data_IF_418169403894
#
_entry.id   IF_418169403894
#
_cell.length_a   1.000
_cell.length_b   1.000
_cell.length_c   1.000
_cell.angle_alpha   90.00
_cell.angle_beta   90.00
_cell.angle_gamma   90.00
#
_symmetry.space_group_name_H-M   'P 1'
#
loop_
_entity.id
_entity.type
_entity.pdbx_description
1 polymer ?
#
# COMPACT_ATOMS: atom_id res chain seq x y z
N UNK A 1 16.09 -72.02 5.12
CA UNK A 1 15.74 -70.25 4.66
C UNK A 1 14.57 -70.47 3.69
N UNK A 2 13.16 -70.77 4.75
CA UNK A 2 11.87 -70.79 3.97
C UNK A 2 11.59 -69.81 3.27
N UNK A 3 10.90 -69.75 2.07
CA UNK A 3 10.04 -68.87 0.99
C UNK A 3 8.61 -68.88 1.74
N UNK A 4 8.01 -68.31 2.26
CA UNK A 4 6.67 -68.17 1.93
C UNK A 4 5.85 -67.22 0.89
N UNK A 5 4.86 -67.84 0.02
CA UNK A 5 3.86 -67.08 -0.54
C UNK A 5 2.72 -66.80 0.57
N UNK A 6 2.25 -66.19 0.52
CA UNK A 6 0.40 -65.74 0.91
C UNK A 6 -0.39 -64.63 0.11
N UNK A 7 -1.62 -65.02 -0.73
CA UNK A 7 -2.23 -63.63 -1.09
C UNK A 7 -2.71 -62.57 -0.47
N UNK A 8 -3.17 -61.94 -0.67
CA UNK A 8 -4.10 -60.63 -0.31
C UNK A 8 -5.77 -61.19 0.44
N UNK A 9 -5.78 -60.64 1.41
CA UNK A 9 -7.56 -60.95 2.08
C UNK A 9 -7.95 -59.43 2.11
N UNK A 10 -9.06 -58.99 1.25
CA UNK A 10 -10.03 -57.62 2.06
C UNK A 10 -10.01 -58.24 3.45
N UNK A 11 -10.12 -56.53 3.94
CA UNK A 11 -10.82 -56.78 5.41
C UNK A 11 -12.75 -56.76 5.15
N UNK A 12 -13.35 -57.68 6.32
CA UNK A 12 -15.12 -57.87 5.90
C UNK A 12 -15.69 -56.74 6.55
N UNK A 13 -17.05 -56.73 6.06
CA UNK A 13 -18.40 -56.44 6.19
C UNK A 13 -18.42 -56.39 7.67
N UNK A 14 -18.76 -55.26 8.25
CA UNK A 14 -18.63 -54.33 9.51
C UNK A 14 -20.44 -54.31 9.34
N UNK A 15 -21.33 -55.25 9.65
CA UNK A 15 -22.86 -54.88 10.26
C UNK A 15 -22.61 -53.98 11.37
N UNK A 16 -22.52 -53.11 11.72
CA UNK A 16 -22.23 -52.43 13.00
C UNK A 16 -23.56 -51.62 13.36
N UNK A 17 -24.33 -51.50 14.16
CA UNK A 17 -25.30 -50.04 14.08
C UNK A 17 -24.53 -48.91 14.32
N UNK A 18 -24.89 -47.59 13.60
CA UNK A 18 -24.43 -46.60 14.26
C UNK A 18 -24.88 -45.91 14.63
N UNK A 19 -24.91 -45.95 16.15
CA UNK A 19 -26.31 -45.14 16.88
C UNK A 19 -26.37 -43.67 16.62
N UNK A 20 -27.47 -43.23 15.93
CA UNK A 20 -27.75 -41.95 15.54
C UNK A 20 -27.58 -40.95 16.51
N UNK A 21 -26.49 -39.99 15.81
CA UNK A 21 -26.13 -39.02 17.18
C UNK A 21 -27.77 -37.98 17.24
N UNK A 22 -28.51 -37.13 17.75
CA UNK A 22 -29.42 -36.45 17.46
C UNK A 22 -28.74 -35.18 16.18
N UNK A 23 -29.37 -34.91 14.95
CA UNK A 23 -28.70 -34.31 14.44
C UNK A 23 -28.93 -32.66 15.14
N UNK A 24 -28.11 -31.79 15.31
CA UNK A 24 -28.05 -30.34 15.67
C UNK A 24 -28.95 -30.40 14.42
N UNK A 25 -30.28 -28.89 14.82
CA UNK A 25 -30.58 -28.27 14.13
C UNK A 25 -29.94 -27.57 13.53
N UNK A 26 -29.50 -26.77 12.46
CA UNK A 26 -28.94 -25.64 11.50
C UNK A 26 -29.87 -24.96 11.66
N UNK A 27 -29.90 -23.76 12.52
CA UNK A 27 -30.96 -22.95 12.50
C UNK A 27 -30.08 -22.02 11.09
N UNK A 28 -31.07 -22.02 10.07
CA UNK A 28 -30.42 -21.32 8.72
C UNK A 28 -30.59 -19.57 9.66
N UNK A 29 -30.16 -18.78 9.67
CA UNK A 29 -29.82 -17.38 9.78
C UNK A 29 -29.82 -17.13 8.57
N UNK A 30 -31.01 -16.52 7.75
CA UNK A 30 -30.91 -16.04 6.34
C UNK A 30 -30.45 -14.25 6.56
N UNK A 31 -29.41 -14.68 5.84
CA UNK A 31 -28.60 -13.05 6.35
C UNK A 31 -29.48 -12.25 5.73
N UNK A 32 -29.84 -11.21 6.75
CA UNK A 32 -29.94 -9.83 6.27
C UNK A 32 -28.59 -9.70 5.35
N UNK A 33 -28.85 -8.84 4.66
CA UNK A 33 -27.68 -8.34 3.63
C UNK A 33 -27.14 -7.09 4.67
N UNK A 34 -25.67 -7.81 4.90
CA UNK A 34 -24.50 -6.69 5.63
C UNK A 34 -24.10 -5.90 4.64
N UNK A 35 -24.62 -5.91 3.71
CA UNK A 35 -24.18 -5.16 2.70
C UNK A 35 -25.22 -3.93 2.55
N UNK A 36 -25.39 -2.61 3.85
CA UNK A 36 -25.51 -1.47 3.32
C UNK A 36 -24.56 -1.12 2.16
N UNK A 37 -25.48 -0.54 1.05
CA UNK A 37 -24.44 0.15 0.00
C UNK A 37 -24.00 1.33 1.07
N UNK A 38 -22.57 1.72 1.00
CA UNK A 38 -22.07 2.37 1.84
C UNK A 38 -22.81 4.06 1.04
N UNK A 39 -23.72 4.30 1.84
CA UNK A 39 -24.46 5.89 1.99
C UNK A 39 -22.95 6.16 1.57
N UNK A 40 -22.50 7.03 0.62
CA UNK A 40 -21.51 7.76 0.17
C UNK A 40 -21.62 8.85 1.36
N UNK A 41 -21.61 9.23 2.66
CA UNK A 41 -21.60 10.08 3.09
C UNK A 41 -19.97 10.75 2.79
N UNK A 42 -19.94 12.18 2.39
CA UNK A 42 -18.77 12.63 2.24
C UNK A 42 -17.31 12.43 3.04
N UNK A 43 -16.61 11.32 2.14
CA UNK A 43 -15.13 10.65 2.92
C UNK A 43 -14.58 11.96 3.44
N UNK A 44 -14.86 12.69 4.85
CA UNK A 44 -14.13 13.27 5.54
C UNK A 44 -12.98 13.54 6.38
N UNK A 45 -12.02 13.69 6.55
CA UNK A 45 -11.30 13.51 7.57
C UNK A 45 -11.76 13.44 8.95
N UNK A 46 -11.91 12.27 10.07
CA UNK A 46 -12.39 12.18 10.93
C UNK A 46 -11.96 13.34 11.74
N UNK A 47 -13.10 14.08 12.73
CA UNK A 47 -12.61 14.94 12.93
C UNK A 47 -13.13 16.36 12.30
N UNK A 48 -13.33 16.50 11.06
CA UNK A 48 -13.51 17.16 9.85
C UNK A 48 -14.80 17.31 9.62
N UNK A 49 -15.69 18.56 9.49
CA UNK A 49 -16.81 18.88 9.03
C UNK A 49 -17.28 17.98 7.59
N UNK A 50 -18.72 17.64 8.26
CA UNK A 50 -19.00 16.73 6.37
C UNK A 50 -18.66 17.20 5.46
N UNK A 51 -18.16 16.69 4.53
CA UNK A 51 -17.57 17.20 3.23
C UNK A 51 -16.40 18.53 3.43
N UNK A 52 -15.38 18.14 4.67
CA UNK A 52 -14.43 18.61 4.45
C UNK A 52 -13.50 17.90 4.17
N UNK A 53 -11.81 18.65 3.63
CA UNK A 53 -10.64 18.15 3.11
C UNK A 53 -10.53 16.43 3.53
N UNK A 54 -9.98 15.49 2.88
CA UNK A 54 -9.36 14.32 3.41
C UNK A 54 -8.08 14.63 4.08
N UNK A 55 -7.02 15.33 3.37
CA UNK A 55 -6.29 15.71 3.30
C UNK A 55 -5.65 16.94 3.63
N UNK A 56 -4.60 17.49 4.86
CA UNK A 56 -4.62 18.88 5.30
C UNK A 56 -3.60 19.77 4.36
N UNK A 57 -2.84 19.12 3.07
CA UNK A 57 -2.63 19.55 2.22
C UNK A 57 -2.22 18.80 0.65
N UNK A 58 -2.41 19.55 -0.51
CA UNK A 58 -2.69 18.62 -1.69
C UNK A 58 -1.60 17.53 -1.59
N UNK A 59 -0.57 18.13 -1.59
CA UNK A 59 0.74 17.15 -1.99
C UNK A 59 0.66 15.50 -1.60
N UNK A 60 -0.22 15.93 0.10
CA UNK A 60 -0.30 14.32 0.84
C UNK A 60 -1.22 13.31 -0.24
N UNK A 61 -2.09 14.33 -0.77
CA UNK A 61 -3.03 12.67 -1.88
C UNK A 61 -1.65 12.33 -3.22
N UNK A 62 -0.75 13.54 -3.27
CA UNK A 62 0.17 13.28 -4.47
C UNK A 62 0.98 12.00 -4.55
N UNK A 63 1.55 12.04 -3.22
CA UNK A 63 2.75 11.40 -2.95
C UNK A 63 1.70 9.76 -2.76
N UNK A 64 0.40 9.69 -2.19
CA UNK A 64 0.00 8.08 -2.36
C UNK A 64 -0.67 7.59 -3.69
N UNK A 65 -1.15 9.07 -4.53
CA UNK A 65 -1.45 8.92 -5.78
C UNK A 65 -0.22 8.22 -6.63
N UNK A 66 0.87 8.41 -6.47
CA UNK A 66 2.21 8.41 -7.14
C UNK A 66 2.80 6.62 -6.88
N UNK A 67 2.26 6.78 -5.57
CA UNK A 67 3.26 5.31 -5.11
C UNK A 67 2.37 4.63 -5.56
N UNK A 68 0.86 4.20 -5.40
CA UNK A 68 -0.17 3.83 -6.34
C UNK A 68 -0.03 3.43 -7.60
N UNK A 69 0.42 4.25 -8.42
CA UNK A 69 0.19 4.21 -10.18
C UNK A 69 1.96 3.41 -10.17
N UNK A 70 2.76 3.68 -9.50
CA UNK A 70 3.96 2.86 -9.43
C UNK A 70 3.98 0.98 -8.78
N UNK A 71 2.86 0.88 -8.31
CA UNK A 71 2.53 -0.15 -7.75
C UNK A 71 1.93 -0.83 -8.51
N UNK A 72 0.94 -0.39 -9.22
CA UNK A 72 0.15 -0.84 -10.56
C UNK A 72 1.06 -0.92 -11.64
N UNK A 73 1.92 -0.30 -11.99
CA UNK A 73 3.05 -0.38 -12.77
C UNK A 73 4.02 -1.50 -12.92
N UNK A 74 4.15 -1.83 -11.83
CA UNK A 74 4.90 -3.31 -11.54
C UNK A 74 6.35 -2.79 -10.64
N UNK A 75 7.00 -1.79 -10.68
CA UNK A 75 7.94 -1.03 -10.22
C UNK A 75 8.45 -1.30 -9.14
N UNK A 76 7.44 -1.62 -7.96
CA UNK A 76 7.55 -2.11 -6.29
C UNK A 76 6.37 -2.80 -6.25
N UNK A 77 6.29 -3.84 -5.49
CA UNK A 77 5.10 -4.42 -4.73
C UNK A 77 4.36 -3.40 -3.85
N UNK A 78 3.04 -4.17 -3.39
CA UNK A 78 2.26 -3.36 -2.17
C UNK A 78 3.16 -3.75 -1.26
N UNK A 79 3.63 -4.87 -1.00
CA UNK A 79 4.63 -5.31 -0.03
C UNK A 79 5.51 -4.24 0.22
N UNK A 80 6.40 -4.36 -0.53
CA UNK A 80 7.69 -3.79 -0.37
C UNK A 80 7.55 -2.16 -0.67
N UNK A 81 6.08 -1.31 -0.70
CA UNK A 81 5.84 -0.29 -0.13
C UNK A 81 5.51 -0.17 0.93
N UNK A 82 4.81 -1.14 1.58
CA UNK A 82 4.66 -1.12 3.28
C UNK A 82 5.43 -1.38 4.32
N UNK A 83 6.80 -2.34 3.84
CA UNK A 83 7.83 -2.24 4.61
C UNK A 83 8.81 -0.50 3.78
N UNK A 84 8.76 -0.50 3.08
CA UNK A 84 9.76 1.12 3.48
C UNK A 84 8.94 2.27 4.26
N UNK A 85 7.54 1.99 3.82
CA UNK A 85 6.77 2.76 4.77
C UNK A 85 7.17 2.65 6.28
N UNK A 86 6.71 1.41 6.94
CA UNK A 86 7.34 1.40 7.90
C UNK A 86 8.44 1.62 8.38
N UNK A 87 9.59 1.17 7.47
CA UNK A 87 10.87 1.69 8.09
C UNK A 87 11.17 3.37 7.84
N UNK A 88 10.30 4.09 7.03
CA UNK A 88 10.23 6.00 6.97
C UNK A 88 9.85 5.83 8.48
N UNK A 89 8.53 5.50 8.80
CA UNK A 89 7.90 5.60 9.98
C UNK A 89 8.66 5.30 11.27
N UNK A 90 9.18 4.39 11.56
CA UNK A 90 10.44 4.11 12.81
C UNK A 90 11.32 4.96 12.61
N UNK A 91 11.93 5.10 11.33
CA UNK A 91 12.88 6.38 11.49
C UNK A 91 12.45 7.49 11.73
N UNK A 92 11.30 8.29 11.69
CA UNK A 92 10.74 9.28 12.63
C UNK A 92 9.99 9.50 13.74
N UNK A 93 9.79 7.94 14.28
CA UNK A 93 9.57 7.82 15.48
C UNK A 93 10.96 7.72 16.32
N UNK A 94 11.65 7.72 15.77
CA UNK A 94 13.52 7.60 16.45
C UNK A 94 13.87 8.90 16.56
N UNK A 95 13.43 9.93 15.80
CA UNK A 95 13.71 11.09 15.64
C UNK A 95 12.61 12.13 16.70
N UNK A 96 12.23 11.13 17.22
CA UNK A 96 10.63 12.16 18.21
C UNK A 96 9.70 12.89 17.34
N UNK A 97 10.09 13.09 16.31
CA UNK A 97 9.16 13.90 15.42
C UNK A 97 7.35 13.99 16.08
N UNK A 98 6.84 14.78 16.43
CA UNK A 98 5.22 15.04 16.27
C UNK A 98 4.26 13.90 15.38
N UNK A 99 3.37 13.15 16.24
CA UNK A 99 2.86 12.32 15.12
C UNK A 99 1.66 12.97 14.87
N UNK A 100 2.08 13.44 13.54
CA UNK A 100 0.96 14.59 12.70
C UNK A 100 0.49 13.95 11.42
N UNK A 101 0.04 14.50 10.97
CA UNK A 101 -0.23 14.37 9.27
C UNK A 101 1.01 14.35 8.45
N UNK A 102 1.30 15.48 8.97
CA UNK A 102 2.32 15.89 7.79
C UNK A 102 3.74 15.20 8.27
N UNK A 103 4.02 15.10 9.20
CA UNK A 103 5.32 13.61 9.66
C UNK A 103 4.86 12.48 8.57
N UNK A 104 3.40 11.75 8.93
CA UNK A 104 3.09 10.38 8.38
C UNK A 104 3.24 10.84 6.88
N UNK A 105 2.91 11.80 6.40
CA UNK A 105 2.61 11.89 4.62
C UNK A 105 4.56 12.38 4.22
N UNK A 106 5.22 13.24 5.08
CA UNK A 106 6.64 13.06 5.10
C UNK A 106 7.39 11.24 4.81
N UNK A 107 7.09 10.87 6.01
CA UNK A 107 8.08 9.90 5.78
C UNK A 107 7.16 8.31 4.64
N UNK A 108 5.59 8.88 4.05
CA UNK A 108 5.56 7.97 3.02
C UNK A 108 6.42 9.24 2.14
N UNK A 109 6.46 9.99 1.78
CA UNK A 109 7.40 10.45 0.46
C UNK A 109 8.76 10.31 0.45
N UNK A 110 9.40 10.23 1.95
CA UNK A 110 10.71 9.23 1.76
C UNK A 110 10.74 7.97 1.26
N UNK A 111 9.96 7.15 1.74
CA UNK A 111 9.72 5.74 1.72
C UNK A 111 9.64 5.32 0.10
N UNK A 112 8.89 6.48 -0.63
CA UNK A 112 8.73 6.66 -2.29
C UNK A 112 10.09 6.91 -3.07
N UNK A 113 10.57 7.83 -2.61
CA UNK A 113 12.08 8.29 -3.31
C UNK A 113 12.92 7.29 -2.71
N UNK A 114 13.18 6.72 -2.03
CA UNK A 114 13.99 5.38 -1.49
C UNK A 114 13.67 4.26 -2.63
N UNK A 115 12.40 4.14 -2.61
CA UNK A 115 12.10 3.01 -3.31
C UNK A 115 12.56 3.43 -5.05
N UNK A 116 12.12 4.10 -5.55
CA UNK A 116 12.34 4.65 -6.44
C UNK A 116 13.88 4.76 -6.81
N UNK A 117 14.84 5.19 -6.30
CA UNK A 117 16.49 5.41 -5.97
C UNK A 117 16.80 3.85 -6.58
N UNK A 118 16.07 2.67 -5.43
CA UNK A 118 16.66 1.71 -5.50
C UNK A 118 16.54 0.92 -6.66
N UNK A 119 15.28 0.75 -7.30
CA UNK A 119 14.64 0.31 -8.68
C UNK A 119 15.23 1.08 -9.90
N UNK A 120 15.40 1.86 -10.08
CA UNK A 120 15.93 2.91 -11.23
C UNK A 120 16.98 4.35 -10.66
N UNK A 121 18.44 3.45 -10.44
CA UNK A 121 19.33 4.49 -9.88
C UNK A 121 19.20 5.77 -10.88
N UNK A 122 19.24 5.66 -12.37
CA UNK A 122 18.64 6.73 -13.42
C UNK A 122 17.97 7.66 -12.99
N UNK A 123 16.56 7.14 -12.97
CA UNK A 123 15.57 8.25 -12.85
C UNK A 123 15.47 8.71 -11.26
N UNK A 124 16.51 8.00 -10.36
CA UNK A 124 16.43 8.72 -8.87
C UNK A 124 17.74 10.07 -8.86
N UNK A 125 18.33 9.49 -9.73
CA UNK A 125 19.57 10.72 -10.45
C UNK A 125 18.70 11.52 -11.29
N UNK A 126 17.86 11.43 -11.96
CA UNK A 126 17.19 12.64 -12.79
C UNK A 126 16.55 13.25 -12.13
N UNK A 127 15.45 12.53 -10.82
CA UNK A 127 14.33 13.08 -9.85
C UNK A 127 15.47 14.22 -9.12
N UNK A 128 16.21 13.92 -8.76
CA UNK A 128 17.33 14.63 -7.44
C UNK A 128 17.76 15.87 -8.30
N UNK A 129 18.69 15.53 -9.80
CA UNK A 129 18.73 16.77 -10.22
C UNK A 129 17.51 17.55 -11.04
N UNK A 130 16.26 17.04 -11.59
CA UNK A 130 15.55 17.92 -11.56
C UNK A 130 14.63 18.89 -10.53
N UNK A 131 14.35 18.68 -9.13
CA UNK A 131 14.58 19.13 -7.65
C UNK A 131 15.18 19.74 -7.52
N UNK A 132 16.74 19.89 -7.97
CA UNK A 132 17.48 21.00 -7.24
C UNK A 132 17.33 21.99 -9.04
N UNK A 133 17.18 21.51 -9.77
CA UNK A 133 16.69 22.25 -11.10
C UNK A 133 15.80 23.46 -10.59
N UNK A 134 14.50 22.78 -9.93
CA UNK A 134 13.37 23.57 -10.02
C UNK A 134 13.88 24.72 -8.47
N UNK A 135 14.18 24.09 -7.38
CA UNK A 135 15.15 24.57 -6.36
C UNK A 135 15.74 26.42 -7.24
N UNK A 136 17.09 26.12 -7.53
CA UNK A 136 17.34 27.20 -8.80
C UNK A 136 16.60 28.25 -9.16
N UNK A 137 15.71 27.71 -9.86
CA UNK A 137 14.78 28.20 -10.60
C UNK A 137 13.75 28.91 -10.11
N UNK A 138 13.25 28.54 -8.59
CA UNK A 138 12.70 29.40 -7.56
C UNK A 138 13.13 30.20 -7.08
N UNK A 139 14.61 29.84 -6.64
CA UNK A 139 15.27 31.26 -5.85
C UNK A 139 16.07 32.33 -6.95
N UNK A 140 16.42 31.69 -8.28
CA UNK A 140 16.80 32.55 -9.39
C UNK A 140 15.42 33.89 -9.63
N UNK A 141 14.32 33.43 -9.52
CA UNK A 141 13.18 33.92 -9.74
C UNK A 141 13.00 35.03 -8.97
N UNK A 142 12.91 36.70 -9.27
CA UNK A 142 12.41 37.43 -9.04
C UNK A 142 11.18 37.67 -8.04
N UNK A 143 10.14 37.58 -6.87
CA UNK A 143 8.96 37.62 -6.31
C UNK A 143 8.20 38.28 -7.49
N UNK A 144 7.38 37.61 -7.97
CA UNK A 144 6.22 38.07 -9.22
C UNK A 144 6.45 37.66 -10.54
N UNK A 145 7.68 37.14 -11.02
CA UNK A 145 7.59 36.53 -11.95
C UNK A 145 7.58 34.83 -12.01
N UNK A 146 7.06 34.54 -13.19
CA UNK A 146 6.67 33.11 -13.59
C UNK A 146 8.26 31.83 -13.30
N UNK A 147 8.46 31.35 -12.38
CA UNK A 147 9.43 30.19 -12.67
C UNK A 147 9.47 29.21 -13.34
N UNK A 148 10.13 29.64 -14.52
CA UNK A 148 10.61 29.31 -15.61
C UNK A 148 11.97 27.90 -15.23
N UNK A 149 11.71 26.96 -15.76
CA UNK A 149 12.96 26.07 -15.70
C UNK A 149 13.58 25.72 -17.17
N UNK A 150 14.81 26.35 -16.84
CA UNK A 150 15.34 26.37 -18.44
C UNK A 150 15.94 25.11 -18.80
N UNK A 151 14.94 24.24 -19.52
CA UNK A 151 14.48 23.12 -20.23
C UNK A 151 16.12 22.21 -20.35
N UNK A 152 16.21 21.55 -19.28
CA UNK A 152 17.16 20.68 -19.15
C UNK A 152 17.15 19.75 -19.73
N UNK A 153 17.83 19.52 -21.14
CA UNK A 153 18.11 18.82 -22.27
C UNK A 153 17.23 17.32 -21.82
N UNK A 154 16.06 17.09 -22.66
CA UNK A 154 15.36 15.84 -23.04
C UNK A 154 16.13 15.21 -24.27
N UNK A 155 17.68 14.41 -23.87
CA UNK A 155 17.90 13.53 -24.69
C UNK A 155 17.33 11.84 -24.25
N UNK A 156 16.37 12.62 -26.03
CA UNK A 156 15.52 11.48 -26.47
C UNK A 156 16.67 10.61 -27.29
N UNK A 157 16.49 9.40 -27.69
CA UNK A 157 17.83 8.41 -28.32
C UNK A 157 17.53 8.29 -29.97
#
# INVERSE_FOLDING_TARGET
MPKRSTPSPSPPASCGRRRRVAATPSISICGRATLNEPELAPIGRRGSAPGGPVFDEPWHAEVLAVANVLIRGGLFSSGGWAAALGEALRAAEARHDPDTQDTYHRAALAALEGLVAARSPETGRALAGRLEDRRRAYLDTPHGRPVLLSAGRIAIP
#
